data_IF_028936543461
#
_entry.id   IF_028936543461
#
_cell.length_a   1.000
_cell.length_b   1.000
_cell.length_c   1.000
_cell.angle_alpha   90.00
_cell.angle_beta   90.00
_cell.angle_gamma   90.00
#
_symmetry.space_group_name_H-M   'P 1'
#
loop_
_entity.id
_entity.type
_entity.pdbx_description
1 polymer ?
#
# COMPACT_ATOMS: atom_id res chain seq x y z
N UNK A 1 10.04 -19.77 3.04
CA UNK A 1 10.03 -19.34 1.26
C UNK A 1 10.75 -18.06 1.20
N UNK A 2 11.63 -18.09 0.16
CA UNK A 2 12.44 -16.72 0.51
C UNK A 2 14.44 -17.65 0.63
N UNK A 3 14.38 -17.72 -0.78
CA UNK A 3 16.14 -18.52 -1.41
C UNK A 3 16.80 -17.02 -1.00
N UNK A 4 17.93 -17.79 -0.71
CA UNK A 4 19.50 -17.38 -1.30
C UNK A 4 19.42 -16.33 -2.23
N UNK A 5 18.96 -16.29 -3.20
CA UNK A 5 19.31 -16.01 -4.40
C UNK A 5 18.63 -14.17 -4.68
N UNK A 6 17.98 -13.86 -3.72
CA UNK A 6 17.07 -12.67 -3.49
C UNK A 6 17.55 -11.18 -2.95
N UNK A 7 18.59 -11.69 -2.23
CA UNK A 7 19.20 -10.85 -1.04
C UNK A 7 20.15 -9.76 -1.78
N UNK A 8 19.98 -8.75 -1.47
CA UNK A 8 20.53 -7.80 -1.40
C UNK A 8 21.75 -6.77 -0.27
N UNK A 9 23.05 -6.13 -0.73
CA UNK A 9 23.74 -5.31 -0.03
C UNK A 9 22.76 -3.74 -0.29
N UNK A 10 22.00 -3.38 -0.88
CA UNK A 10 21.61 -2.15 -1.00
C UNK A 10 19.93 -2.76 -1.64
N UNK A 11 18.93 -1.12 -1.32
CA UNK A 11 17.84 -1.71 -2.16
C UNK A 11 18.15 -2.16 -3.54
N UNK A 12 18.44 -1.37 -4.43
CA UNK A 12 19.03 -1.38 -5.77
C UNK A 12 19.31 -3.15 -5.92
N UNK A 13 20.04 -3.69 -5.48
CA UNK A 13 20.95 -4.51 -5.57
C UNK A 13 19.46 -5.64 -5.39
N UNK A 14 18.57 -5.35 -4.36
CA UNK A 14 17.79 -6.11 -3.51
C UNK A 14 16.41 -6.20 -4.93
N UNK A 15 16.61 -4.93 -5.69
CA UNK A 15 15.18 -4.79 -6.69
C UNK A 15 15.85 -5.31 -7.54
N UNK A 16 17.28 -5.27 -8.28
CA UNK A 16 17.54 -5.93 -9.67
C UNK A 16 17.43 -7.56 -8.97
N UNK A 17 17.66 -8.12 -8.15
CA UNK A 17 17.72 -10.01 -7.67
C UNK A 17 16.38 -9.88 -7.61
N UNK A 18 15.64 -9.43 -7.01
CA UNK A 18 13.90 -9.89 -7.17
C UNK A 18 13.50 -9.74 -8.61
N UNK A 19 13.72 -8.93 -9.88
CA UNK A 19 13.32 -8.99 -11.04
C UNK A 19 14.29 -9.69 -11.51
N UNK A 20 15.43 -9.80 -12.13
CA UNK A 20 16.51 -11.48 -12.19
C UNK A 20 15.69 -12.77 -11.85
N UNK A 21 15.41 -13.01 -10.78
CA UNK A 21 13.97 -14.15 -9.90
C UNK A 21 13.01 -14.14 -10.51
N UNK A 22 12.16 -13.12 -11.14
CA UNK A 22 10.82 -12.65 -12.00
C UNK A 22 9.76 -12.22 -10.96
N UNK A 23 10.02 -12.11 -9.90
CA UNK A 23 9.22 -11.48 -8.62
C UNK A 23 8.72 -10.43 -8.58
N UNK A 24 9.46 -9.32 -9.39
CA UNK A 24 9.56 -8.07 -10.22
C UNK A 24 8.66 -8.32 -11.35
N UNK A 25 7.84 -8.26 -11.88
CA UNK A 25 8.13 -7.57 -13.55
C UNK A 25 7.62 -6.94 -13.91
N UNK A 26 6.55 -6.05 -13.74
CA UNK A 26 5.80 -4.78 -14.32
C UNK A 26 7.23 -3.51 -13.82
N UNK A 27 6.76 -2.23 -14.80
CA UNK A 27 7.80 -1.36 -14.66
C UNK A 27 7.30 -0.01 -13.05
N UNK A 28 5.71 -0.16 -13.09
CA UNK A 28 5.32 0.37 -11.77
C UNK A 28 5.52 -0.21 -10.90
N UNK A 29 5.56 -1.39 -10.52
CA UNK A 29 6.07 -2.00 -9.25
C UNK A 29 7.58 -1.67 -8.79
N UNK A 30 8.72 -2.30 -10.38
CA UNK A 30 9.84 -1.82 -9.83
C UNK A 30 10.36 -0.69 -9.55
N UNK A 31 9.73 0.24 -10.07
CA UNK A 31 9.99 1.78 -9.96
C UNK A 31 9.53 2.09 -8.13
N UNK A 32 8.54 1.64 -7.77
CA UNK A 32 7.71 1.84 -6.31
C UNK A 32 8.73 1.25 -5.82
N UNK A 33 9.50 -0.08 -5.77
CA UNK A 33 10.27 -0.93 -4.96
C UNK A 33 11.55 -0.17 -4.97
N UNK A 34 12.18 0.58 -6.17
CA UNK A 34 13.27 1.77 -6.11
C UNK A 34 13.07 2.88 -5.20
N UNK A 35 11.94 3.57 -5.50
CA UNK A 35 11.57 4.94 -4.81
C UNK A 35 11.49 4.65 -3.49
N UNK A 36 11.29 3.58 -2.81
CA UNK A 36 10.89 3.28 -1.28
C UNK A 36 11.96 2.25 -1.17
N UNK A 37 12.81 3.10 -0.65
CA UNK A 37 13.94 1.94 0.35
C UNK A 37 13.14 1.23 1.42
N UNK A 38 13.73 -0.63 1.60
CA UNK A 38 12.96 -0.65 2.80
C UNK A 38 13.95 -0.57 3.68
N UNK A 39 15.04 -0.41 4.12
CA UNK A 39 15.79 0.05 5.16
C UNK A 39 15.08 0.92 6.09
N UNK A 40 14.33 1.84 5.32
CA UNK A 40 13.41 3.15 6.40
C UNK A 40 12.65 2.65 6.68
N UNK A 41 11.97 1.59 6.79
CA UNK A 41 10.73 1.23 7.38
C UNK A 41 11.33 0.15 8.23
N UNK A 42 12.53 -0.18 8.46
CA UNK A 42 13.12 -1.01 9.56
C UNK A 42 13.61 -0.40 11.03
N UNK A 43 12.95 -1.09 11.89
CA UNK A 43 13.83 -0.35 13.12
C UNK A 43 15.30 0.10 12.80
N UNK A 44 15.67 0.81 13.20
CA UNK A 44 17.28 1.94 12.77
C UNK A 44 18.29 0.42 13.52
N UNK A 45 18.09 -0.03 15.11
CA UNK A 45 18.89 -1.49 15.53
C UNK A 45 19.04 -2.62 14.89
N UNK A 46 18.02 -2.66 13.63
CA UNK A 46 18.09 -3.80 12.39
C UNK A 46 18.02 -3.84 11.24
N UNK A 47 18.73 -2.87 10.69
CA UNK A 47 18.39 -2.20 9.39
C UNK A 47 19.32 -3.13 8.63
N UNK A 48 20.34 -3.70 9.44
CA UNK A 48 21.49 -4.64 8.21
C UNK A 48 20.51 -6.09 8.07
N UNK A 49 19.32 -6.09 8.54
CA UNK A 49 18.50 -7.27 7.67
C UNK A 49 17.16 -6.81 6.25
N UNK A 50 17.75 -5.53 6.09
CA UNK A 50 16.49 -5.18 5.47
C UNK A 50 16.47 -5.37 3.77
N UNK A 51 17.89 -5.59 3.41
CA UNK A 51 18.03 -6.47 2.11
C UNK A 51 18.03 -7.66 2.20
N UNK A 52 17.71 -8.29 3.27
CA UNK A 52 17.32 -10.01 2.88
C UNK A 52 16.38 -10.45 2.82
N UNK A 53 15.67 -11.84 1.65
CA UNK A 53 15.13 -11.97 0.94
C UNK A 53 14.15 -13.00 2.09
N UNK A 54 13.82 -12.29 3.46
CA UNK A 54 13.75 -12.77 4.54
C UNK A 54 12.18 -12.38 5.30
N UNK A 55 10.82 -12.94 5.84
CA UNK A 55 10.05 -11.99 6.84
C UNK A 55 11.00 -11.42 8.25
N UNK A 56 11.16 -10.05 8.44
CA UNK A 56 11.37 -10.24 9.61
C UNK A 56 10.53 -9.44 10.35
N UNK A 57 10.29 -9.51 12.07
CA UNK A 57 9.24 -9.37 12.69
C UNK A 57 10.43 -8.78 14.53
N UNK A 58 9.67 -7.85 15.23
CA UNK A 58 10.17 -7.70 16.82
C UNK A 58 9.02 -7.22 17.11
N UNK A 59 8.56 -7.68 18.07
CA UNK A 59 7.21 -7.20 19.11
C UNK A 59 6.05 -7.64 17.87
N UNK A 60 5.18 -6.77 17.97
CA UNK A 60 4.53 -6.41 16.84
C UNK A 60 4.63 -5.76 15.48
N UNK A 61 5.67 -5.18 15.60
CA UNK A 61 6.08 -4.68 14.34
C UNK A 61 6.58 -6.15 13.13
N UNK A 62 6.04 -6.40 12.03
CA UNK A 62 6.33 -6.93 10.95
C UNK A 62 6.38 -6.76 9.41
N UNK A 63 7.71 -7.00 9.08
CA UNK A 63 7.51 -6.99 7.41
C UNK A 63 8.22 -8.06 6.48
N UNK A 64 7.01 -8.37 5.94
CA UNK A 64 7.20 -10.12 5.36
C UNK A 64 8.23 -9.63 3.94
N UNK A 65 8.29 -10.73 3.64
CA UNK A 65 10.04 -10.85 2.76
C UNK A 65 9.36 -10.13 1.79
N UNK A 66 10.61 -9.48 0.94
CA UNK A 66 10.71 -9.17 0.06
C UNK A 66 9.93 -9.52 -1.56
N UNK A 67 10.02 -10.79 -1.60
CA UNK A 67 9.51 -11.98 -2.59
C UNK A 67 8.21 -11.73 -2.48
N UNK A 68 7.96 -11.65 -1.19
CA UNK A 68 6.45 -11.85 -1.21
C UNK A 68 5.66 -10.44 -1.19
N UNK A 69 6.14 -9.36 -0.90
CA UNK A 69 5.50 -8.00 -1.34
C UNK A 69 5.49 -7.78 -2.69
N UNK A 70 6.34 -8.52 -3.57
CA UNK A 70 7.27 -8.14 -4.93
C UNK A 70 5.70 -8.92 -5.64
N UNK A 71 5.53 -10.22 -5.21
CA UNK A 71 4.41 -11.18 -5.63
C UNK A 71 2.61 -10.45 -5.03
N UNK A 72 2.60 -9.91 -3.86
CA UNK A 72 1.39 -9.41 -3.57
C UNK A 72 0.97 -7.57 -4.83
N UNK A 73 2.28 -7.31 -4.64
CA UNK A 73 2.64 -5.90 -5.39
C UNK A 73 1.86 -6.50 -7.17
N UNK A 74 2.60 -7.33 -7.78
CA UNK A 74 2.44 -7.74 -9.29
C UNK A 74 0.83 -8.27 -9.45
N UNK A 75 -0.24 -8.87 -8.31
CA UNK A 75 -1.11 -9.48 -7.75
C UNK A 75 -2.07 -8.50 -8.00
N UNK A 76 -2.07 -7.16 -6.82
CA UNK A 76 -2.99 -6.44 -6.90
C UNK A 76 -2.82 -5.87 -8.15
N UNK A 77 -2.53 -5.98 -9.56
CA UNK A 77 -2.28 -5.31 -11.05
C UNK A 77 -2.95 -3.69 -10.56
N UNK A 78 -2.00 -2.74 -9.61
CA UNK A 78 -2.34 -1.34 -8.83
C UNK A 78 -2.10 -0.44 -9.76
N UNK A 79 -3.17 0.58 -10.16
CA UNK A 79 -3.28 1.71 -10.91
C UNK A 79 -3.72 2.95 -10.29
N UNK A 80 -3.38 3.57 -11.45
CA UNK A 80 -4.02 5.26 -10.77
C UNK A 80 -5.05 5.48 -10.36
N UNK A 81 -5.44 6.01 -9.53
CA UNK A 81 -7.20 6.12 -9.27
C UNK A 81 -7.68 5.16 -8.67
N UNK A 82 -7.54 3.93 -8.39
CA UNK A 82 -7.64 2.98 -7.77
C UNK A 82 -8.12 2.82 -6.59
N UNK A 83 -9.03 2.23 -5.84
CA UNK A 83 -9.05 2.06 -4.34
C UNK A 83 -8.61 0.93 -3.45
N UNK A 84 -7.29 1.50 -2.58
CA UNK A 84 -6.82 -0.04 -1.87
C UNK A 84 -6.98 0.05 -0.46
N UNK A 85 -7.08 -1.35 0.27
CA UNK A 85 -7.28 -1.83 1.77
C UNK A 85 -6.17 -2.41 1.46
N UNK A 86 -5.38 -2.42 2.89
CA UNK A 86 -3.98 -3.12 3.41
C UNK A 86 -4.63 -3.29 4.58
N UNK A 87 -5.36 -4.61 4.74
CA UNK A 87 -5.54 -5.33 6.09
C UNK A 87 -3.85 -5.78 6.66
N UNK A 88 -4.01 -5.14 7.90
CA UNK A 88 -2.71 -5.72 8.86
C UNK A 88 -1.45 -4.73 7.99
N UNK A 89 -1.83 -3.41 7.88
CA UNK A 89 -0.90 -2.89 7.31
C UNK A 89 1.10 -2.45 7.50
N UNK A 90 0.95 -3.36 9.50
CA UNK A 90 2.07 -3.58 9.63
C UNK A 90 2.94 -2.14 9.32
N UNK A 91 4.19 -1.75 9.04
CA UNK A 91 4.80 -0.87 8.83
C UNK A 91 4.82 0.51 8.40
N UNK A 92 3.85 -0.04 7.54
CA UNK A 92 3.25 1.34 5.92
C UNK A 92 3.91 1.09 4.68
N UNK A 93 4.82 -0.17 4.61
CA UNK A 93 5.89 -0.24 3.84
C UNK A 93 4.97 -0.60 2.64
N UNK A 94 4.12 -1.64 2.85
CA UNK A 94 3.45 -1.89 1.29
C UNK A 94 2.32 -0.53 1.32
N UNK A 95 2.02 -0.30 1.79
CA UNK A 95 0.92 1.24 1.71
C UNK A 95 1.92 2.41 1.09
N UNK A 96 3.12 2.41 1.17
CA UNK A 96 3.71 3.38 0.93
C UNK A 96 3.93 3.40 -0.14
N UNK A 97 4.85 1.75 -1.11
CA UNK A 97 4.59 1.48 -2.25
C UNK A 97 3.10 1.03 -3.06
N UNK A 98 2.45 0.99 -2.12
CA UNK A 98 1.10 0.84 -2.93
C UNK A 98 0.77 2.62 -3.21
N UNK A 99 0.81 3.36 -2.49
CA UNK A 99 0.65 4.97 -2.52
C UNK A 99 1.12 5.61 -3.49
N UNK A 100 2.37 5.52 -4.33
CA UNK A 100 3.37 5.78 -5.38
C UNK A 100 2.34 5.17 -6.59
N UNK A 101 2.16 4.08 -6.93
CA UNK A 101 1.43 3.73 -7.77
C UNK A 101 -0.08 4.29 -8.06
N UNK A 102 -1.35 3.90 -7.00
CA UNK A 102 -2.43 4.71 -6.62
C UNK A 102 -2.20 6.36 -7.38
N UNK A 103 -1.25 6.59 -7.09
CA UNK A 103 -1.49 8.24 -7.66
C UNK A 103 -2.31 9.50 -6.75
N UNK A 104 -2.13 11.05 -7.08
CA UNK A 104 -2.99 11.75 -5.92
C UNK A 104 -4.92 11.49 -5.75
N UNK A 105 -4.95 10.84 -7.17
CA UNK A 105 -6.37 10.51 -7.35
C UNK A 105 -6.66 9.01 -6.62
N UNK A 106 -5.93 8.59 -6.18
CA UNK A 106 -6.22 6.99 -5.29
C UNK A 106 -7.16 7.45 -3.73
N UNK A 107 -7.29 6.11 -3.23
CA UNK A 107 -7.73 5.93 -2.46
C UNK A 107 -6.84 4.60 -1.83
N UNK A 108 -5.66 4.71 -0.76
CA UNK A 108 -5.19 3.48 0.23
C UNK A 108 -5.62 4.37 1.40
N UNK A 109 -6.16 2.87 2.16
CA UNK A 109 -6.27 2.63 3.57
C UNK A 109 -5.69 1.25 4.47
N UNK A 110 -5.11 2.15 5.29
CA UNK A 110 -4.28 0.67 5.69
C UNK A 110 -4.82 0.52 7.56
N UNK A 111 -4.99 -1.37 7.85
CA UNK A 111 -6.30 -1.45 8.96
C UNK A 111 -4.45 -2.02 9.95
N UNK A 112 -4.15 -1.53 11.00
CA UNK A 112 -3.75 -2.30 12.39
C UNK A 112 -4.81 -2.64 12.99
N UNK A 113 -4.11 -3.79 14.30
CA UNK A 113 -4.47 -3.71 15.39
C UNK A 113 -3.86 -3.52 16.73
N UNK A 114 -2.70 -2.82 16.31
CA UNK A 114 -1.84 -2.73 17.79
C UNK A 114 -1.47 -0.84 17.42
N UNK A 115 -1.97 -0.40 18.24
CA UNK A 115 -1.91 1.06 18.04
C UNK A 115 -0.08 1.46 17.81
N UNK A 116 0.79 1.35 18.68
CA UNK A 116 1.90 1.53 18.27
C UNK A 116 2.41 1.28 16.98
N UNK A 117 2.15 0.44 16.80
CA UNK A 117 2.16 -0.05 15.16
C UNK A 117 1.49 0.77 14.10
N UNK A 118 0.39 1.42 14.12
CA UNK A 118 0.21 2.41 13.05
C UNK A 118 0.62 3.36 13.80
N UNK A 119 1.41 3.99 14.75
CA UNK A 119 2.04 5.17 15.50
C UNK A 119 3.20 5.27 14.50
N UNK A 120 4.13 3.80 14.37
CA UNK A 120 5.28 3.64 13.56
C UNK A 120 4.92 3.59 12.23
N UNK A 121 4.20 3.40 11.92
CA UNK A 121 3.93 3.44 10.25
C UNK A 121 3.59 4.68 9.88
N UNK A 122 2.81 5.39 10.60
CA UNK A 122 2.84 7.32 10.31
C UNK A 122 4.10 7.72 10.31
N UNK A 123 4.87 7.47 11.52
CA UNK A 123 6.03 8.23 11.60
C UNK A 123 6.46 8.07 10.28
N UNK A 124 7.08 6.65 10.11
CA UNK A 124 7.71 5.93 8.53
C UNK A 124 7.19 6.86 7.37
N UNK A 125 5.92 7.32 7.10
CA UNK A 125 5.36 7.74 5.90
C UNK A 125 5.56 9.50 5.97
N UNK A 126 5.53 10.16 7.51
CA UNK A 126 6.05 11.23 7.54
C UNK A 126 7.46 11.56 6.91
N UNK A 127 8.37 10.55 7.46
CA UNK A 127 9.83 10.69 7.25
C UNK A 127 10.10 10.36 6.06
N UNK A 128 9.20 9.40 5.00
CA UNK A 128 9.06 9.56 3.45
C UNK A 128 9.15 10.50 2.82
N UNK A 129 7.73 11.18 2.98
CA UNK A 129 7.09 12.48 2.49
C UNK A 129 8.14 13.69 2.44
N UNK A 130 8.91 13.60 3.75
CA UNK A 130 9.62 15.06 3.81
C UNK A 130 11.20 14.57 3.15
N UNK A 131 11.65 13.71 3.45
CA UNK A 131 12.99 13.45 3.12
C UNK A 131 13.27 12.58 1.72
N UNK A 132 12.30 12.10 1.36
CA UNK A 132 12.24 10.61 -0.49
C UNK A 132 12.07 12.00 -1.38
N UNK A 133 13.16 12.06 -2.49
CA UNK A 133 12.75 13.22 -3.52
C UNK A 133 11.98 12.00 -4.10
N UNK A 134 11.75 10.63 -4.40
CA UNK A 134 10.63 10.29 -4.84
C UNK A 134 9.09 11.00 -4.53
N UNK A 135 8.87 11.54 -3.48
CA UNK A 135 7.46 12.30 -3.39
C UNK A 135 7.69 13.77 -3.95
N UNK A 136 7.02 14.23 -4.55
CA UNK A 136 6.41 15.28 -5.10
C UNK A 136 5.44 16.35 -4.87
N UNK A 137 5.19 16.12 -3.59
CA UNK A 137 3.82 16.54 -3.27
C UNK A 137 2.16 16.20 -4.07
N UNK A 138 2.71 16.09 -5.09
CA UNK A 138 1.09 15.70 -6.40
C UNK A 138 1.71 14.27 -6.85
N UNK A 139 2.56 13.34 -7.07
CA UNK A 139 2.65 11.94 -7.24
C UNK A 139 1.53 10.83 -6.18
N UNK A 140 1.33 11.26 -5.43
CA UNK A 140 1.71 10.22 -4.17
C UNK A 140 -0.03 9.56 -3.87
N UNK A 141 -0.65 8.90 -3.16
CA UNK A 141 -1.81 8.63 -2.89
C UNK A 141 -1.25 8.51 -1.09
N UNK A 142 -1.22 9.46 -0.54
CA UNK A 142 -1.35 9.37 1.17
C UNK A 142 -1.98 7.96 2.02
N UNK A 143 -1.22 7.10 2.25
CA UNK A 143 -2.33 6.20 3.09
C UNK A 143 -2.42 6.91 4.00
N UNK A 144 -4.26 6.47 4.61
CA UNK A 144 -4.71 6.48 5.88
C UNK A 144 -4.99 5.20 6.84
N UNK A 145 -4.13 5.56 7.94
CA UNK A 145 -3.88 4.45 8.81
C UNK A 145 -5.07 4.46 10.00
N UNK A 146 -5.77 3.32 10.15
CA UNK A 146 -7.00 3.35 11.07
C UNK A 146 -6.61 1.68 12.21
N UNK A 147 -6.47 2.50 13.66
CA UNK A 147 -6.70 1.47 14.62
C UNK A 147 -7.46 0.21 14.68
N UNK A 148 -7.53 -0.74 14.58
CA UNK A 148 -8.55 -1.75 14.80
C UNK A 148 -8.24 -3.58 14.08
N UNK A 149 -9.12 -4.37 14.89
CA UNK A 149 -9.48 -5.51 13.90
C UNK A 149 -10.13 -5.46 12.33
N UNK A 150 -8.84 -5.89 11.44
CA UNK A 150 -9.24 -6.03 10.42
C UNK A 150 -11.05 -7.26 9.95
N UNK A 151 -10.96 -7.56 10.88
CA UNK A 151 -12.66 -8.30 11.09
C UNK A 151 -13.74 -7.89 11.10
N UNK A 152 -13.82 -6.32 11.46
CA UNK A 152 -14.86 -5.16 12.17
C UNK A 152 -14.81 -4.09 11.02
N UNK A 153 -14.36 -4.15 9.73
CA UNK A 153 -14.80 -3.53 8.40
C UNK A 153 -16.36 -3.60 8.36
N UNK A 154 -16.73 -2.59 7.98
CA UNK A 154 -18.78 -2.60 7.53
C UNK A 154 -18.64 -2.75 5.96
N UNK A 155 -18.43 -3.54 4.98
CA UNK A 155 -18.41 -3.14 3.53
C UNK A 155 -19.98 -2.90 2.97
N UNK A 156 -20.90 -2.27 3.56
CA UNK A 156 -21.37 -1.39 3.33
C UNK A 156 -21.37 -0.08 3.30
N UNK A 157 -20.60 0.26 4.43
CA UNK A 157 -19.89 1.71 4.40
C UNK A 157 -19.04 1.57 3.10
N UNK A 158 -18.19 0.74 2.84
CA UNK A 158 -16.94 1.07 1.65
C UNK A 158 -16.43 -0.43 0.94
N UNK A 159 -16.49 -0.80 -0.19
CA UNK A 159 -15.75 -1.37 -0.73
C UNK A 159 -14.46 -0.93 -1.55
N UNK A 160 -13.72 -2.03 -1.93
CA UNK A 160 -12.41 -0.89 -2.67
C UNK A 160 -12.26 -2.32 -4.00
N UNK A 161 -11.53 -1.61 -5.08
CA UNK A 161 -10.83 -1.67 -6.02
C UNK A 161 -9.71 -3.33 -5.67
N UNK A 162 -9.42 -3.14 -4.99
CA UNK A 162 -7.86 -3.94 -4.48
C UNK A 162 -8.04 -4.37 -2.92
N UNK A 163 -7.83 -5.08 -2.28
CA UNK A 163 -7.56 -5.60 -1.37
C UNK A 163 -6.54 -7.01 -0.93
N UNK A 164 -5.58 -6.32 -0.11
CA UNK A 164 -4.12 -7.24 0.40
C UNK A 164 -4.81 -7.60 1.89
N UNK A 165 -4.93 -8.64 2.49
CA UNK A 165 -4.79 -9.30 3.72
C UNK A 165 -3.77 -9.80 4.24
N UNK A 166 -2.92 -9.05 5.13
CA UNK A 166 -1.10 -9.43 5.23
C UNK A 166 -1.49 -10.80 6.53
N UNK A 167 -2.36 -11.47 6.73
CA UNK A 167 -2.48 -12.60 7.26
C UNK A 167 -3.34 -13.61 7.15
N UNK A 168 -3.14 -14.70 7.62
CA UNK A 168 -3.73 -15.94 7.13
C UNK A 168 -4.99 -15.90 7.16
N UNK A 169 -5.91 -16.10 6.24
CA UNK A 169 -7.24 -15.58 6.54
C UNK A 169 -7.74 -17.48 6.91
N UNK A 170 -8.85 -17.28 7.66
CA UNK A 170 -9.47 -18.77 8.10
C UNK A 170 -10.81 -19.20 7.06
N UNK A 171 -11.37 -20.43 7.15
CA UNK A 171 -11.89 -20.49 5.70
C UNK A 171 -13.26 -20.24 6.09
N UNK A 172 -13.22 -19.91 7.34
CA UNK A 172 -14.99 -19.40 7.89
C UNK A 172 -15.40 -17.93 7.48
N UNK A 173 -14.21 -16.98 7.48
CA UNK A 173 -13.83 -15.66 7.33
C UNK A 173 -13.97 -14.96 5.56
N UNK A 174 -13.76 -16.13 4.24
CA UNK A 174 -13.64 -15.86 2.98
C UNK A 174 -14.76 -15.22 1.85
N UNK A 175 -15.85 -15.16 2.79
CA UNK A 175 -17.23 -14.36 2.24
C UNK A 175 -16.86 -13.01 2.96
N UNK A 176 -16.60 -12.83 3.89
CA UNK A 176 -16.49 -11.95 4.37
C UNK A 176 -15.20 -11.28 3.72
N UNK A 177 -14.14 -11.20 3.87
CA UNK A 177 -13.38 -10.65 3.02
C UNK A 177 -13.92 -10.10 1.29
N UNK A 178 -14.13 -11.68 0.67
CA UNK A 178 -14.71 -10.99 -0.69
C UNK A 178 -15.80 -9.90 -0.78
N UNK A 179 -17.04 -9.92 0.83
CA UNK A 179 -17.53 -8.75 0.52
C UNK A 179 -17.20 -7.46 0.60
N UNK A 180 -15.41 -7.23 1.39
CA UNK A 180 -14.82 -5.63 0.68
C UNK A 180 -14.16 -5.27 -0.31
N UNK A 181 -14.76 -6.80 -1.47
CA UNK A 181 -14.09 -6.34 -3.02
C UNK A 181 -15.86 -5.52 -3.96
N UNK A 182 -15.12 -4.82 -4.69
CA UNK A 182 -16.19 -4.18 -5.71
C UNK A 182 -16.36 -5.12 -7.09
N UNK A 183 -16.92 -4.56 -7.65
CA UNK A 183 -16.79 -5.85 -8.88
C UNK A 183 -15.85 -5.41 -9.79
N UNK A 184 -15.46 -6.15 -10.74
CA UNK A 184 -14.23 -6.45 -11.23
C UNK A 184 -12.48 -6.21 -10.04
N UNK A 185 -13.05 -6.00 -8.52
CA UNK A 185 -11.82 -5.79 -8.15
C UNK A 185 -11.00 -6.88 -7.47
N UNK A 186 -10.30 -7.30 -7.05
CA UNK A 186 -9.05 -7.84 -6.83
C UNK A 186 -8.90 -8.45 -5.50
N UNK A 187 -8.95 -8.97 -4.55
CA UNK A 187 -8.24 -9.79 -3.18
C UNK A 187 -6.83 -10.58 -3.52
N UNK A 188 -6.04 -10.21 -2.62
CA UNK A 188 -4.74 -10.88 -2.62
C UNK A 188 -4.35 -11.35 -0.76
N UNK A 189 -4.48 -12.33 -0.58
CA UNK A 189 -4.73 -12.89 0.76
C UNK A 189 -4.00 -14.36 0.89
N UNK A 190 -3.16 -14.68 2.03
CA UNK A 190 -2.72 -16.02 2.53
C UNK A 190 -4.11 -16.94 2.64
N UNK A 191 -4.19 -18.01 2.13
CA UNK A 191 -5.69 -18.70 2.17
C UNK A 191 -4.89 -19.90 1.76
N UNK A 192 -5.58 -21.01 2.48
CA UNK A 192 -4.98 -22.65 2.39
C UNK A 192 -3.76 -22.91 1.84
N UNK A 193 -2.95 -22.34 2.83
CA UNK A 193 -1.53 -22.28 2.45
C UNK A 193 -0.61 -21.91 1.23
N UNK A 194 -1.54 -21.06 0.74
CA UNK A 194 -1.05 -20.52 -0.51
C UNK A 194 -1.49 -19.12 -0.17
N UNK A 195 -0.49 -18.27 -0.90
CA UNK A 195 -1.26 -16.93 -1.36
C UNK A 195 -2.11 -16.64 -2.45
N UNK A 196 -3.31 -16.20 -2.33
CA UNK A 196 -4.07 -16.95 -3.38
C UNK A 196 -4.66 -14.98 -3.93
N UNK A 197 -4.57 -15.43 -5.67
CA UNK A 197 -5.38 -14.08 -6.20
C UNK A 197 -6.78 -14.33 -6.78
N UNK A 198 -7.79 -13.81 -6.00
CA UNK A 198 -9.40 -13.48 -6.26
C UNK A 198 -9.86 -12.64 -6.88
N UNK A 199 -10.30 -12.32 -8.12
CA UNK A 199 -10.78 -11.52 -9.02
C UNK A 199 -12.36 -11.86 -8.79
N UNK A 200 -13.23 -11.12 -8.45
CA UNK A 200 -14.45 -10.96 -8.47
C UNK A 200 -14.80 -10.55 -9.96
N UNK A 201 -15.87 -11.21 -10.98
CA UNK A 201 -15.65 -11.27 -12.47
C UNK A 201 -17.38 -10.29 -12.39
N UNK A 202 -18.31 -10.90 -11.13
CA UNK A 202 -19.69 -10.09 -11.31
C UNK A 202 -19.93 -10.57 -9.56
N UNK A 203 -20.94 -9.74 -9.81
CA UNK A 203 -21.60 -9.95 -8.42
C UNK A 203 -21.49 -11.63 -7.34
N UNK A 204 -21.67 -12.80 -8.54
CA UNK A 204 -21.47 -13.82 -7.85
C UNK A 204 -20.22 -14.69 -8.54
N UNK A 205 -19.60 -14.24 -9.34
CA UNK A 205 -18.37 -15.00 -9.79
C UNK A 205 -17.06 -14.54 -9.53
N UNK A 206 -16.40 -15.17 -9.07
CA UNK A 206 -15.11 -15.15 -8.52
C UNK A 206 -13.97 -16.24 -9.16
N UNK A 207 -13.23 -15.96 -9.81
CA UNK A 207 -11.55 -16.82 -9.87
C UNK A 207 -10.75 -16.46 -9.27
N UNK A 208 -10.41 -17.58 -9.04
CA UNK A 208 -9.01 -17.91 -7.53
C UNK A 208 -8.25 -18.67 -8.33
N UNK A 209 -6.77 -17.70 -8.27
CA UNK A 209 -6.19 -18.41 -8.30
C UNK A 209 -4.51 -18.46 -7.22
N UNK A 210 -3.85 -19.59 -7.11
CA UNK A 210 -2.86 -19.54 -6.41
C UNK A 210 -1.21 -19.07 -7.13
N UNK A 211 -0.99 -18.26 -6.28
CA UNK A 211 0.18 -17.69 -6.92
C UNK A 211 1.57 -17.93 -6.48
N UNK A 212 1.22 -18.48 -4.89
CA UNK A 212 3.12 -19.36 -4.61
C UNK A 212 2.41 -20.00 -3.28
N UNK A 213 2.93 -20.78 -2.48
CA UNK A 213 2.79 -21.27 -1.37
C UNK A 213 3.30 -20.25 -0.17
N UNK A 214 2.93 -19.88 0.42
CA UNK A 214 3.10 -18.85 1.67
C UNK A 214 2.79 -19.95 3.43
N UNK A 215 3.44 -19.38 4.39
CA UNK A 215 3.39 -19.59 5.77
C UNK A 215 2.89 -17.76 6.30
N UNK A 216 2.21 -17.39 6.67
CA UNK A 216 1.67 -16.10 7.72
C UNK A 216 1.21 -16.56 8.96
N UNK A 217 1.16 -15.00 9.67
CA UNK A 217 0.49 -15.01 10.63
C UNK A 217 -0.78 -15.33 10.80
N UNK A 218 -1.53 -16.04 11.56
CA UNK A 218 -2.89 -16.19 11.38
C UNK A 218 -3.25 -14.43 11.78
N UNK A 219 -4.99 -14.31 11.20
CA UNK A 219 -5.56 -13.35 11.45
C UNK A 219 -6.22 -13.25 13.13
N UNK A 220 -6.07 -12.09 13.78
CA UNK A 220 -6.74 -12.43 15.09
C UNK A 220 -8.25 -12.35 15.48
N UNK A 221 -8.47 -13.25 16.01
CA UNK A 221 -10.26 -13.36 15.33
C UNK A 221 -10.37 -12.63 17.41
N UNK A 222 -11.00 -12.16 17.58
CA UNK A 222 -11.51 -11.31 18.42
C UNK A 222 -13.11 -11.50 18.87
N UNK A 223 -13.58 -11.26 19.83
CA UNK A 223 -14.98 -11.09 19.92
C UNK A 223 -15.81 -10.12 19.18
N UNK A 224 -16.19 -10.31 17.82
CA UNK A 224 -17.00 -9.39 17.25
C UNK A 224 -18.10 -8.11 17.98
N UNK A 225 -18.72 -9.33 18.99
CA UNK A 225 -20.07 -8.37 19.79
C UNK A 225 -19.49 -7.45 20.91
N UNK A 226 -18.28 -7.21 21.12
CA UNK A 226 -17.60 -5.76 21.73
C UNK A 226 -16.92 -5.42 20.91
N UNK A 227 -16.79 -5.32 19.84
CA UNK A 227 -15.36 -4.39 19.39
C UNK A 227 -16.11 -3.51 17.80
N UNK A 228 -15.87 -2.03 18.41
CA UNK A 228 -16.60 -1.16 17.56
C UNK A 228 -16.16 -1.29 15.93
N UNK A 229 -16.99 -1.10 14.73
CA UNK A 229 -16.71 -0.85 13.44
C UNK A 229 -15.83 -0.10 13.39
N UNK A 230 -15.02 -0.34 12.35
CA UNK A 230 -13.55 0.56 12.36
C UNK A 230 -14.56 1.27 10.74
N UNK A 231 -14.46 2.94 10.93
CA UNK A 231 -14.63 3.78 9.95
C UNK A 231 -12.95 4.70 9.90
N UNK A 232 -12.92 3.96 8.44
CA UNK A 232 -11.99 5.22 7.97
C UNK A 232 -12.09 6.17 7.15
N UNK A 233 -11.72 7.52 8.08
CA UNK A 233 -12.15 8.86 7.33
C UNK A 233 -11.08 8.64 5.88
N UNK A 234 -12.08 9.29 5.15
CA UNK A 234 -11.94 9.49 3.88
C UNK A 234 -11.81 10.87 3.33
N UNK A 235 -11.35 11.69 3.33
CA UNK A 235 -10.47 12.59 3.03
C UNK A 235 -11.08 13.24 1.27
N UNK A 236 -12.31 13.13 0.88
CA UNK A 236 -12.86 13.46 -0.35
C UNK A 236 -12.15 14.68 -0.88
N UNK A 237 -11.01 14.52 -1.74
CA UNK A 237 -10.82 15.58 -2.31
C UNK A 237 -12.22 16.47 -3.09
N UNK A 238 -11.40 18.05 -2.28
CA UNK A 238 -12.85 19.00 -3.26
C UNK A 238 -12.09 19.33 -4.70
N UNK A 239 -13.29 19.70 -5.80
CA UNK A 239 -13.06 19.99 -7.48
C UNK A 239 -12.03 21.09 -6.59
N UNK A 240 -11.64 21.65 -6.33
CA UNK A 240 -10.56 22.52 -6.63
C UNK A 240 -9.28 21.98 -6.13
N UNK A 241 -9.25 20.61 -5.22
CA UNK A 241 -8.11 20.11 -5.38
C UNK A 241 -7.82 19.16 -6.19
N UNK A 242 -9.24 19.02 -7.01
CA UNK A 242 -8.91 17.56 -7.99
C UNK A 242 -8.66 18.48 -9.52
N UNK A 243 -8.89 20.06 -9.29
CA UNK A 243 -8.53 20.86 -11.06
C UNK A 243 -7.46 21.47 -10.45
N UNK A 244 -6.54 21.36 -9.48
CA UNK A 244 -5.05 21.82 -9.15
C UNK A 244 -4.17 21.05 -9.68
N UNK A 245 -4.72 19.13 -9.00
CA UNK A 245 -3.66 18.19 -9.69
C UNK A 245 -4.24 18.01 -11.26
N UNK A 246 -5.22 18.20 -11.85
CA UNK A 246 -4.96 17.74 -12.78
C UNK A 246 -4.34 19.03 -13.88
N UNK A 247 -4.11 20.21 -13.15
CA UNK A 247 -3.47 21.02 -14.14
C UNK A 247 -2.16 21.40 -13.71
N UNK A 248 -1.07 20.51 -12.61
CA UNK A 248 -0.58 20.35 -12.52
C UNK A 248 0.65 19.21 -12.86
N UNK A 249 -0.53 18.15 -13.28
CA UNK A 249 0.02 17.54 -13.73
C UNK A 249 0.37 17.26 -15.34
N UNK A 250 -0.90 18.03 -16.20
CA UNK A 250 -0.61 18.94 -17.30
C UNK A 250 0.23 20.03 -17.76
N UNK A 251 1.03 20.34 -16.86
CA UNK A 251 2.00 21.74 -16.96
C UNK A 251 3.31 20.76 -16.80
N UNK A 252 3.33 19.73 -16.00
CA UNK A 252 4.47 19.18 -16.48
C UNK A 252 5.35 19.06 -15.80
N UNK A 253 5.58 19.32 -14.24
CA UNK A 253 7.09 19.58 -13.63
C UNK A 253 8.37 19.29 -13.89
N UNK A 254 8.07 18.31 -15.12
CA UNK A 254 9.76 18.09 -15.69
C UNK A 254 10.05 19.25 -16.12
N UNK A 255 9.42 20.20 -16.34
CA UNK A 255 10.13 21.32 -17.26
C UNK A 255 10.08 22.89 -16.87
N UNK A 256 9.51 22.57 -15.36
CA UNK A 256 9.45 23.77 -14.60
C UNK A 256 9.88 23.49 -13.71
N UNK A 257 10.74 24.72 -12.66
CA UNK A 257 11.82 24.24 -11.08
C UNK A 257 10.54 24.81 -10.23
N UNK A 258 9.97 25.85 -10.61
CA UNK A 258 8.85 26.07 -9.46
C UNK A 258 7.83 26.64 -10.51
N UNK A 259 6.26 26.14 -9.41
CA UNK A 259 4.96 26.88 -10.20
C UNK A 259 5.19 28.01 -10.69
N UNK A 260 5.58 29.03 -9.14
CA UNK A 260 6.27 30.15 -9.35
C UNK A 260 6.64 31.08 -10.73
N UNK A 261 7.16 30.29 -11.42
CA UNK A 261 7.85 30.55 -12.91
C UNK A 261 6.97 30.91 -13.71
N UNK A 262 5.57 30.40 -13.69
CA UNK A 262 4.57 30.32 -14.52
C UNK A 262 4.20 32.04 -15.05
N UNK A 263 3.95 32.23 -16.12
CA UNK A 263 3.23 33.35 -16.75
C UNK A 263 1.67 33.61 -16.23
N UNK A 264 1.48 33.16 -15.15
CA UNK A 264 -0.17 33.33 -14.18
C UNK A 264 -0.23 34.35 -13.96
N UNK A 265 -1.53 34.56 -13.35
CA UNK A 265 -2.20 35.68 -12.47
C UNK A 265 -1.52 35.51 -11.11
N UNK A 266 -1.20 35.90 -10.00
CA UNK A 266 -0.74 36.10 -8.84
C UNK A 266 -1.91 34.95 -8.27
N UNK A 267 -3.01 34.88 -8.32
CA UNK A 267 -4.45 34.39 -7.86
C UNK A 267 -4.31 32.50 -8.35
N UNK A 268 -3.95 32.54 -9.70
CA UNK A 268 -3.35 31.14 -9.96
C UNK A 268 -2.15 30.78 -9.33
N UNK A 269 -1.08 31.15 -9.42
CA UNK A 269 0.01 30.80 -8.73
C UNK A 269 -0.53 30.60 -6.86
N UNK A 270 -0.56 31.35 -6.78
CA UNK A 270 -1.08 30.95 -4.97
C UNK A 270 -1.89 29.51 -5.16
N UNK A 271 -2.87 29.30 -5.60
CA UNK A 271 -3.79 28.06 -5.80
C UNK A 271 -3.16 27.00 -6.39
N UNK A 272 -2.27 27.22 -7.27
CA UNK A 272 -1.24 26.02 -7.72
C UNK A 272 0.27 25.51 -7.11
N UNK A 273 0.52 26.67 -5.53
CA UNK A 273 1.50 26.43 -4.92
C UNK A 273 0.52 26.23 -3.48
N UNK A 274 -0.48 26.11 -3.40
CA UNK A 274 -1.13 25.41 -2.13
C UNK A 274 -1.10 23.95 -1.80
N UNK A 275 -0.13 23.55 -1.39
CA UNK A 275 -0.30 22.01 -0.90
C UNK A 275 -0.65 22.31 0.87
N UNK A 276 -1.90 22.02 0.82
CA UNK A 276 -2.20 21.23 2.33
C UNK A 276 -0.97 21.16 3.17
N UNK A 277 -0.33 21.67 4.24
CA UNK A 277 -0.08 21.30 5.33
C UNK A 277 -0.48 20.28 5.91
N UNK A 278 -0.58 19.45 5.40
CA UNK A 278 -1.16 18.06 6.47
C UNK A 278 -1.11 17.90 7.68
#
# INVERSE_FOLDING_TARGET
>A
MGGAVSAGESNEELVDNLKGAGYIRTENVEQAFRDVDRAEYFPEETKQHAYKDVAWKHKNVHLSAPCIYSEVMESLELESGLSFLNLGSGTGYLSTLAGLILGPSGINHGVEIFEEVVEYAEKKLEIFMNTNPAFKGINFCVPVFAVGNCLCMDPYYRQYDRVYCGAACPTEYEDYMKSLIKKNGILVMPFKDNLCKMRKVSETEWTTESVLPVSFAPIIIDDKDNTPLIKIASKIKSLQDLCRLVILNHIGLKRLKKVAELPLPPSLLSYLSYFREY
#
